data_IF_189587249476
#
_entry.id   IF_189587249476
#
_cell.length_a   1.000
_cell.length_b   1.000
_cell.length_c   1.000
_cell.angle_alpha   90.00
_cell.angle_beta   90.00
_cell.angle_gamma   90.00
#
_symmetry.space_group_name_H-M   'P 1'
#
loop_
_entity.id
_entity.type
_entity.pdbx_description
1 polymer ?
#
# COMPACT_ATOMS: atom_id res chain seq x y z
N UNK A 1 -29.29 -28.09 16.30
CA UNK A 1 -30.41 -27.72 15.01
C UNK A 1 -29.74 -28.19 13.82
N UNK A 2 -30.61 -29.84 13.03
CA UNK A 2 -30.08 -30.18 11.67
C UNK A 2 -30.38 -28.86 10.29
N UNK A 3 -29.43 -28.66 9.93
CA UNK A 3 -29.49 -27.82 8.56
C UNK A 3 -29.91 -28.82 7.40
N UNK A 4 -30.95 -29.10 7.12
CA UNK A 4 -31.88 -30.13 6.23
C UNK A 4 -31.19 -29.69 4.79
N UNK A 5 -30.11 -29.94 4.40
CA UNK A 5 -29.96 -29.39 2.88
C UNK A 5 -31.02 -30.08 1.89
N UNK A 6 -31.90 -29.46 1.83
CA UNK A 6 -33.06 -29.07 0.45
C UNK A 6 -32.10 -29.56 -0.46
N UNK A 7 -32.35 -30.55 -0.98
CA UNK A 7 -32.37 -31.50 -2.60
C UNK A 7 -32.16 -30.05 -3.80
N UNK A 8 -30.72 -29.78 -3.49
CA UNK A 8 -30.44 -29.03 -5.12
C UNK A 8 -30.47 -29.62 -6.26
N UNK A 9 -31.30 -29.60 -7.22
CA UNK A 9 -31.39 -30.49 -8.31
C UNK A 9 -30.37 -29.98 -9.36
N UNK A 10 -29.46 -31.07 -10.08
CA UNK A 10 -28.53 -30.47 -10.90
C UNK A 10 -29.30 -29.41 -11.91
N UNK A 11 -28.26 -28.68 -12.29
CA UNK A 11 -28.31 -27.40 -13.13
C UNK A 11 -27.52 -27.99 -14.24
N UNK A 12 -28.04 -28.35 -15.80
CA UNK A 12 -27.94 -28.61 -16.59
C UNK A 12 -26.94 -27.32 -17.60
N UNK A 13 -25.95 -27.42 -17.87
CA UNK A 13 -25.18 -26.44 -18.69
C UNK A 13 -24.91 -27.10 -20.01
N UNK A 14 -25.54 -26.75 -21.37
CA UNK A 14 -25.06 -27.08 -22.53
C UNK A 14 -23.45 -26.50 -23.02
N UNK A 15 -23.14 -27.55 -23.67
CA UNK A 15 -21.83 -26.81 -24.22
C UNK A 15 -22.00 -28.00 -25.82
N UNK A 16 -21.11 -27.39 -26.46
CA UNK A 16 -21.13 -28.01 -28.39
C UNK A 16 -20.34 -29.60 -28.44
N UNK A 17 -20.00 -29.91 -26.70
CA UNK A 17 -19.54 -31.38 -27.05
C UNK A 17 -20.38 -32.61 -26.30
N UNK A 18 -21.75 -32.38 -25.71
CA UNK A 18 -22.46 -33.34 -25.25
C UNK A 18 -22.20 -32.52 -23.49
N UNK A 19 -23.50 -33.52 -23.01
CA UNK A 19 -23.98 -33.47 -21.64
C UNK A 19 -23.15 -33.84 -20.88
N UNK A 20 -21.95 -33.45 -20.38
CA UNK A 20 -20.96 -33.79 -19.56
C UNK A 20 -21.43 -33.48 -17.88
N UNK A 21 -21.70 -34.60 -17.24
CA UNK A 21 -21.74 -34.37 -15.61
C UNK A 21 -20.36 -33.76 -15.07
N UNK A 22 -20.39 -32.87 -14.46
CA UNK A 22 -19.02 -32.20 -13.84
C UNK A 22 -19.21 -33.32 -12.55
N UNK A 23 -18.18 -34.16 -12.72
CA UNK A 23 -17.75 -35.28 -11.47
C UNK A 23 -16.50 -34.38 -10.90
N UNK A 24 -16.61 -32.93 -10.87
CA UNK A 24 -15.21 -32.26 -9.95
C UNK A 24 -15.58 -31.61 -9.10
N UNK A 25 -16.82 -31.48 -8.24
CA UNK A 25 -17.48 -30.88 -7.67
C UNK A 25 -16.86 -30.78 -6.08
N UNK A 26 -16.97 -32.80 -5.39
CA UNK A 26 -16.33 -33.17 -4.42
C UNK A 26 -15.10 -33.10 -4.24
N UNK A 27 -14.41 -33.30 -4.91
CA UNK A 27 -12.65 -33.09 -4.89
C UNK A 27 -11.93 -31.80 -4.83
N UNK A 28 -12.75 -31.13 -5.66
CA UNK A 28 -11.88 -29.53 -5.47
C UNK A 28 -12.71 -29.29 -3.77
N UNK A 29 -13.91 -29.30 -3.46
CA UNK A 29 -14.62 -28.74 -2.75
C UNK A 29 -13.93 -29.18 -1.22
N UNK A 30 -13.23 -30.69 -0.89
CA UNK A 30 -12.30 -31.12 -0.33
C UNK A 30 -10.98 -30.52 -0.17
N UNK A 31 -10.27 -30.67 -0.86
CA UNK A 31 -8.93 -29.77 -1.14
C UNK A 31 -9.09 -28.15 -0.54
N UNK A 32 -10.59 -28.01 -0.75
CA UNK A 32 -11.08 -26.30 -0.41
C UNK A 32 -10.90 -26.27 1.06
N UNK A 33 -11.63 -27.32 1.77
CA UNK A 33 -11.88 -27.53 2.90
C UNK A 33 -10.11 -28.02 3.80
N UNK A 34 -9.70 -28.72 3.24
CA UNK A 34 -8.07 -29.26 3.46
C UNK A 34 -7.38 -27.86 3.77
N UNK A 35 -7.78 -26.91 2.73
CA UNK A 35 -6.54 -25.70 2.41
C UNK A 35 -7.30 -24.26 3.45
N UNK A 36 -8.54 -24.86 4.00
CA UNK A 36 -9.22 -23.66 4.69
C UNK A 36 -8.61 -23.85 6.33
N UNK A 37 -8.78 -25.30 6.65
CA UNK A 37 -8.01 -25.69 7.74
C UNK A 37 -6.95 -25.91 8.01
N UNK A 38 -5.84 -25.71 6.91
CA UNK A 38 -4.78 -25.47 7.61
C UNK A 38 -4.51 -24.25 7.51
N UNK A 39 -5.03 -23.11 6.94
CA UNK A 39 -4.60 -21.74 6.69
C UNK A 39 -5.45 -21.62 8.40
N UNK A 40 -6.14 -22.19 8.99
CA UNK A 40 -6.97 -21.71 9.95
C UNK A 40 -6.15 -22.39 11.43
N UNK A 41 -5.45 -23.65 11.32
CA UNK A 41 -4.40 -24.31 11.87
C UNK A 41 -2.84 -22.86 11.99
N UNK A 42 -2.87 -22.18 10.68
CA UNK A 42 -1.87 -21.17 10.47
C UNK A 42 -1.78 -20.17 11.47
N UNK A 43 -3.26 -19.88 11.79
CA UNK A 43 -3.58 -18.73 12.77
C UNK A 43 -2.42 -18.35 13.81
N UNK A 44 -1.53 -17.30 13.69
CA UNK A 44 -0.54 -16.47 14.62
C UNK A 44 -1.42 -16.87 16.06
N UNK A 45 -0.64 -17.27 16.92
CA UNK A 45 -1.08 -17.30 17.89
C UNK A 45 -1.14 -15.95 18.57
N UNK A 46 -0.11 -14.69 18.05
CA UNK A 46 -0.69 -13.56 18.41
C UNK A 46 -1.63 -12.73 16.72
N UNK A 47 -2.27 -12.48 17.12
CA UNK A 47 -2.79 -11.92 16.07
C UNK A 47 -1.64 -11.10 15.46
N UNK A 48 -1.78 -10.67 14.04
CA UNK A 48 -0.65 -9.86 13.58
C UNK A 48 -1.22 -8.36 14.32
N UNK A 49 -1.69 -7.94 14.74
CA UNK A 49 -2.10 -6.53 15.47
C UNK A 49 -0.58 -6.17 14.76
N UNK A 50 -0.62 -5.61 12.90
CA UNK A 50 0.21 -4.94 12.51
C UNK A 50 0.83 -3.93 13.54
N UNK A 51 2.41 -4.48 13.75
CA UNK A 51 2.89 -3.35 14.09
C UNK A 51 1.95 -2.27 13.42
N UNK A 52 1.49 -0.95 14.00
CA UNK A 52 1.50 0.01 13.33
C UNK A 52 2.84 0.61 13.21
N UNK A 53 3.43 0.05 12.28
CA UNK A 53 4.57 0.28 11.30
C UNK A 53 3.33 1.35 10.83
N UNK A 54 3.53 2.72 11.38
CA UNK A 54 3.28 4.56 10.26
C UNK A 54 4.14 3.93 9.80
N UNK A 55 4.19 3.15 8.67
CA UNK A 55 5.04 3.25 7.27
C UNK A 55 5.53 3.94 6.96
N UNK A 56 6.32 5.22 7.25
CA UNK A 56 6.71 6.46 7.25
C UNK A 56 5.51 7.33 6.30
N UNK A 57 4.63 7.81 7.61
CA UNK A 57 3.13 8.21 7.23
C UNK A 57 2.79 8.68 5.88
N UNK A 58 2.43 8.34 5.44
CA UNK A 58 2.28 9.07 3.57
C UNK A 58 2.20 10.04 3.84
N UNK A 59 1.34 11.11 4.53
CA UNK A 59 1.89 12.30 5.00
C UNK A 59 3.33 13.01 5.41
N UNK A 60 4.11 12.73 6.13
CA UNK A 60 5.11 12.87 6.63
C UNK A 60 5.97 13.21 4.90
N UNK A 61 5.97 12.13 4.10
CA UNK A 61 6.76 12.18 2.88
C UNK A 61 5.78 13.14 2.01
N UNK A 62 4.70 13.29 1.96
CA UNK A 62 3.72 14.24 1.17
C UNK A 62 4.11 15.90 1.80
N UNK A 63 4.30 15.88 3.32
CA UNK A 63 5.13 17.33 3.80
C UNK A 63 6.02 17.71 3.32
N UNK A 64 7.25 16.62 3.48
CA UNK A 64 8.90 16.66 2.68
C UNK A 64 8.76 17.01 1.17
N UNK A 65 7.89 16.83 0.58
CA UNK A 65 7.83 17.21 -0.91
C UNK A 65 7.38 18.27 -1.07
N UNK A 66 6.34 18.76 -0.06
CA UNK A 66 5.48 20.06 -0.45
C UNK A 66 6.50 21.26 -0.02
N UNK A 67 6.93 20.89 0.86
CA UNK A 67 8.27 21.83 1.82
C UNK A 67 9.48 22.29 0.68
N UNK A 68 9.77 20.60 -0.12
CA UNK A 68 11.00 21.01 -1.36
C UNK A 68 10.15 21.95 -2.34
N UNK A 69 8.96 21.70 -2.60
CA UNK A 69 8.20 22.55 -3.74
C UNK A 69 7.84 23.77 -3.92
N UNK A 70 7.79 24.20 -2.12
CA UNK A 70 7.80 26.01 -1.82
C UNK A 70 9.24 26.21 -1.85
N UNK A 71 10.13 25.38 -1.47
CA UNK A 71 11.37 26.14 -1.71
C UNK A 71 11.92 26.08 -3.19
N UNK A 72 11.70 25.11 -3.73
CA UNK A 72 11.83 25.56 -5.33
C UNK A 72 11.17 26.75 -6.18
N UNK A 73 9.65 27.24 -5.58
CA UNK A 73 9.33 28.19 -6.22
C UNK A 73 9.91 29.82 -5.27
N UNK A 74 10.58 29.70 -4.25
CA UNK A 74 11.06 30.17 -3.61
C UNK A 74 12.70 31.47 -4.06
N UNK A 75 12.93 29.79 -4.60
CA UNK A 75 14.47 29.92 -5.50
C UNK A 75 14.17 30.53 -6.66
N UNK A 76 12.65 30.93 -6.90
CA UNK A 76 12.69 30.90 -8.75
C UNK A 76 12.80 29.64 -9.67
N UNK A 77 12.71 28.83 -9.13
CA UNK A 77 13.84 27.60 -10.02
C UNK A 77 11.81 26.94 -11.02
N UNK A 78 12.26 27.16 -12.28
CA UNK A 78 11.18 26.13 -13.28
C UNK A 78 11.88 24.37 -13.06
N UNK A 79 10.02 23.77 -13.65
CA UNK A 79 10.92 22.38 -13.47
C UNK A 79 11.64 21.67 -14.78
N UNK A 80 11.91 22.67 -15.52
CA UNK A 80 13.03 23.03 -16.46
C UNK A 80 14.43 22.59 -16.13
N UNK A 81 15.06 23.74 -14.80
CA UNK A 81 15.86 23.57 -14.18
C UNK A 81 16.44 22.59 -13.41
N UNK A 82 14.90 22.30 -12.70
CA UNK A 82 15.25 20.83 -11.99
C UNK A 82 15.45 19.69 -12.58
N UNK A 83 15.10 19.86 -13.70
CA UNK A 83 15.28 18.69 -14.88
C UNK A 83 16.83 18.53 -15.19
N UNK A 84 17.39 19.88 -15.36
CA UNK A 84 19.02 20.04 -15.17
C UNK A 84 19.61 19.93 -14.40
N UNK A 85 19.54 20.21 -13.16
CA UNK A 85 20.15 20.34 -12.32
C UNK A 85 19.64 18.39 -11.14
N UNK A 86 18.67 17.90 -11.28
CA UNK A 86 18.47 16.66 -10.72
C UNK A 86 18.73 15.43 -11.38
N UNK A 87 18.34 15.56 -12.81
CA UNK A 87 18.33 14.69 -13.51
C UNK A 87 17.15 13.71 -13.49
N UNK A 88 16.26 14.26 -13.27
CA UNK A 88 14.89 13.66 -12.79
C UNK A 88 13.71 14.24 -13.98
N UNK A 89 12.90 13.59 -14.62
CA UNK A 89 12.48 14.19 -15.97
C UNK A 89 11.26 15.17 -15.49
N UNK A 90 10.86 15.69 -16.44
CA UNK A 90 9.91 16.75 -15.98
C UNK A 90 8.62 16.59 -15.73
N UNK A 91 8.37 15.77 -16.65
CA UNK A 91 6.57 15.07 -16.19
C UNK A 91 6.71 14.42 -15.13
N UNK A 92 8.12 13.60 -14.48
CA UNK A 92 8.43 13.09 -13.10
C UNK A 92 7.85 14.26 -11.97
N UNK A 93 9.16 15.73 -12.17
CA UNK A 93 8.98 16.15 -11.15
C UNK A 93 7.38 16.83 -11.04
N UNK A 94 6.69 17.29 -11.96
CA UNK A 94 5.12 17.49 -12.42
C UNK A 94 4.64 16.92 -11.08
N UNK A 95 4.23 15.18 -11.70
CA UNK A 95 4.08 14.78 -11.18
C UNK A 95 4.18 14.46 -9.05
N UNK A 96 5.60 14.69 -8.84
CA UNK A 96 5.86 14.56 -7.51
C UNK A 96 5.41 15.64 -6.59
N UNK A 97 5.42 16.98 -7.54
CA UNK A 97 4.69 18.34 -6.98
C UNK A 97 3.19 18.31 -6.72
N UNK A 98 2.66 17.38 -7.37
CA UNK A 98 1.16 17.65 -7.48
C UNK A 98 0.09 16.36 -7.37
N UNK A 99 0.76 15.16 -7.52
CA UNK A 99 0.01 14.12 -7.47
C UNK A 99 0.27 14.10 -5.62
N UNK A 100 -1.46 13.57 -5.25
CA UNK A 100 -1.17 13.37 -3.32
C UNK A 100 -0.94 11.99 -3.86
N UNK A 101 -1.37 10.50 -3.90
CA UNK A 101 -0.90 9.89 -4.18
C UNK A 101 0.52 9.45 -4.49
N UNK A 102 1.71 10.06 -5.10
CA UNK A 102 3.10 9.63 -4.98
C UNK A 102 3.44 9.45 -3.70
N UNK A 103 3.69 8.70 -3.88
CA UNK A 103 4.97 8.27 -2.20
C UNK A 103 6.80 7.93 -3.21
N UNK A 104 7.07 8.81 -3.31
CA UNK A 104 8.76 9.40 -3.58
C UNK A 104 9.44 8.53 -2.59
N UNK A 105 10.01 7.77 -3.02
CA UNK A 105 11.99 7.08 -2.28
C UNK A 105 12.33 8.28 -1.76
N UNK A 106 13.18 8.02 -0.54
CA UNK A 106 14.27 9.19 0.05
C UNK A 106 14.97 9.35 -0.94
N UNK A 107 15.61 8.82 -1.90
CA UNK A 107 16.75 8.85 -2.84
C UNK A 107 15.91 10.24 -3.40
N UNK A 108 14.83 10.02 -3.98
CA UNK A 108 13.87 11.31 -4.95
C UNK A 108 14.01 12.37 -4.21
N UNK A 109 13.70 12.00 -2.38
CA UNK A 109 13.58 13.81 -1.98
C UNK A 109 15.12 14.34 -2.07
N UNK A 110 16.33 13.12 -1.97
CA UNK A 110 17.38 13.85 -1.56
C UNK A 110 17.67 14.48 -2.87
N UNK A 111 17.87 13.61 -4.07
CA UNK A 111 18.19 13.71 -5.46
C UNK A 111 17.91 15.67 -5.88
N UNK A 112 16.00 15.66 -5.50
CA UNK A 112 15.45 17.08 -5.79
C UNK A 112 16.01 17.99 -4.63
N UNK A 113 15.95 17.67 -4.06
CA UNK A 113 17.11 18.60 -2.40
C UNK A 113 18.25 19.02 -2.80
N UNK A 114 18.86 18.02 -3.04
CA UNK A 114 20.62 19.08 -3.71
C UNK A 114 20.51 19.44 -4.92
N UNK A 115 20.04 19.40 -5.81
CA UNK A 115 19.40 20.27 -7.40
C UNK A 115 19.33 21.90 -6.66
N UNK A 116 18.84 21.89 -5.66
CA UNK A 116 18.68 23.27 -4.72
C UNK A 116 19.80 23.41 -3.84
N UNK A 117 21.02 22.87 -4.02
CA UNK A 117 22.18 23.19 -2.45
C UNK A 117 21.05 22.82 -1.20
N UNK A 118 20.38 22.17 -0.97
CA UNK A 118 19.40 22.10 0.15
C UNK A 118 20.05 19.70 0.47
N UNK A 119 20.01 19.61 1.62
CA UNK A 119 19.72 18.47 1.88
C UNK A 119 18.87 17.63 2.96
N UNK A 120 18.24 16.73 3.02
CA UNK A 120 17.26 15.91 3.47
C UNK A 120 18.14 14.92 5.29
N UNK A 121 17.41 15.36 5.98
CA UNK A 121 18.02 14.65 7.36
C UNK A 121 16.85 13.79 8.15
N UNK A 122 17.06 12.69 7.97
CA UNK A 122 15.76 11.74 8.86
C UNK A 122 16.59 12.03 10.62
N UNK A 123 15.31 12.07 11.55
CA UNK A 123 15.98 12.05 12.20
C UNK A 123 15.00 11.26 13.54
N UNK A 124 15.41 10.63 14.42
CA UNK A 124 15.02 9.50 15.33
C UNK A 124 14.50 10.51 16.84
N UNK A 125 13.04 10.66 16.97
CA UNK A 125 12.44 11.42 17.88
C UNK A 125 11.82 10.58 18.92
N UNK A 126 11.83 10.77 20.46
CA UNK A 126 10.84 9.56 20.75
C UNK A 126 9.50 10.28 20.69
N UNK A 127 8.62 9.07 20.45
CA UNK A 127 7.38 9.18 20.44
C UNK A 127 6.48 9.33 21.73
N UNK A 128 5.99 10.94 21.54
CA UNK A 128 4.79 10.97 22.49
C UNK A 128 4.16 9.75 23.45
N UNK A 129 4.59 9.39 24.45
CA UNK A 129 3.64 8.79 25.58
C UNK A 129 2.23 8.89 25.42
N UNK A 130 1.26 8.68 24.95
CA UNK A 130 0.36 8.87 25.40
C UNK A 130 -0.85 8.53 26.28
N UNK A 131 0.55 8.78 27.74
CA UNK A 131 -0.42 8.15 29.16
C UNK A 131 -0.62 9.08 29.64
N UNK A 132 -0.73 10.87 29.51
CA UNK A 132 -1.14 12.06 30.30
C UNK A 132 -2.40 12.35 30.31
N UNK A 133 -3.28 11.52 29.20
CA UNK A 133 -4.64 11.94 29.43
C UNK A 133 -5.66 11.20 31.09
N UNK A 134 -4.89 11.01 31.71
CA UNK A 134 -5.97 10.17 32.95
C UNK A 134 -5.68 10.48 34.34
N UNK A 135 -5.23 11.62 34.33
CA UNK A 135 -5.69 12.69 35.45
C UNK A 135 -5.44 14.17 35.26
N UNK A 136 -7.17 14.64 35.11
CA UNK A 136 -7.81 15.66 35.58
C UNK A 136 -9.38 15.70 35.99
#
# INVERSE_FOLDING_TARGET
>A
MKLMVRNSQPVEISNSRGTQPLVVEREILQKMEELLARLEAFRPARPLSEPTVKTLSVEVVREAMDSLKTERMRQGLSLADMRERSGIERSALCKLENDAACNPTLRTLTRYAAAMGKRVRVVLEDAESSDQLVSA
#
